data_IF_659051061497
#
_entry.id   IF_659051061497
#
_cell.length_a   1.000
_cell.length_b   1.000
_cell.length_c   1.000
_cell.angle_alpha   90.00
_cell.angle_beta   90.00
_cell.angle_gamma   90.00
#
_symmetry.space_group_name_H-M   'P 1'
#
loop_
_entity.id
_entity.type
_entity.pdbx_description
1 polymer ?
#
# COMPACT_ATOMS: atom_id res chain seq x y z
N UNK A 1 4.40 -9.56 27.19
CA UNK A 1 5.86 -9.94 26.37
C UNK A 1 5.14 -10.06 25.04
N UNK A 2 6.15 -8.89 24.42
CA UNK A 2 6.41 -9.05 22.39
C UNK A 2 6.76 -10.61 22.08
N UNK A 3 5.96 -10.84 21.28
CA UNK A 3 6.66 -12.17 20.77
C UNK A 3 7.22 -12.03 18.88
N UNK A 4 8.24 -11.85 18.89
CA UNK A 4 9.14 -11.09 17.68
C UNK A 4 9.52 -12.66 16.99
N UNK A 5 8.83 -12.62 15.52
CA UNK A 5 9.20 -13.55 14.55
C UNK A 5 10.30 -13.15 13.93
N UNK A 6 11.47 -13.94 13.05
CA UNK A 6 12.55 -13.24 12.14
C UNK A 6 12.57 -14.63 11.46
N UNK A 7 12.20 -14.60 10.36
CA UNK A 7 12.87 -15.64 9.46
C UNK A 7 13.32 -15.51 7.95
N UNK A 8 13.83 -16.40 7.48
CA UNK A 8 14.90 -15.95 6.14
C UNK A 8 14.57 -16.89 5.01
N UNK A 9 15.03 -17.07 4.00
CA UNK A 9 14.83 -17.78 3.03
C UNK A 9 13.71 -19.36 2.83
N UNK A 10 12.57 -18.60 3.56
CA UNK A 10 11.92 -19.91 3.48
C UNK A 10 10.84 -19.68 2.67
N UNK A 11 10.24 -20.89 2.18
CA UNK A 11 9.44 -21.41 0.75
C UNK A 11 8.03 -20.64 1.19
N UNK A 12 7.41 -21.18 2.31
CA UNK A 12 5.81 -20.57 2.78
C UNK A 12 5.60 -20.01 3.75
N UNK A 13 4.97 -19.55 4.93
CA UNK A 13 4.84 -18.92 5.84
C UNK A 13 3.49 -18.92 6.29
N UNK A 14 2.22 -19.42 7.60
CA UNK A 14 1.66 -19.16 7.65
C UNK A 14 1.74 -18.71 9.16
N UNK A 15 1.21 -17.48 9.87
CA UNK A 15 1.01 -16.83 11.16
C UNK A 15 -0.07 -16.03 11.39
N UNK A 16 -0.44 -16.98 12.54
CA UNK A 16 -2.08 -16.61 13.04
C UNK A 16 -1.48 -15.02 13.63
N UNK A 17 -0.53 -14.91 14.96
CA UNK A 17 -0.17 -13.59 15.49
C UNK A 17 1.23 -13.37 15.76
N UNK A 18 1.54 -11.89 15.79
CA UNK A 18 2.74 -11.47 16.47
C UNK A 18 3.09 -10.41 16.77
N UNK A 19 3.16 -9.76 17.65
CA UNK A 19 3.35 -8.15 17.95
C UNK A 19 4.25 -7.56 16.70
N UNK A 20 5.74 -8.53 16.79
CA UNK A 20 6.23 -8.27 15.55
C UNK A 20 6.93 -9.15 14.48
N UNK A 21 7.03 -8.97 13.50
CA UNK A 21 7.08 -10.29 12.43
C UNK A 21 8.13 -9.12 11.26
N UNK A 22 8.98 -10.10 11.16
CA UNK A 22 10.41 -9.58 10.40
C UNK A 22 10.68 -11.07 9.28
N UNK A 23 10.35 -10.25 8.09
CA UNK A 23 10.93 -11.43 7.10
C UNK A 23 11.40 -11.13 5.76
N UNK A 24 12.39 -12.25 5.31
CA UNK A 24 13.31 -11.13 4.22
C UNK A 24 13.26 -12.87 3.23
N UNK A 25 12.86 -12.19 1.87
CA UNK A 25 13.42 -13.83 1.09
C UNK A 25 12.45 -14.71 0.70
N UNK A 26 11.23 -14.32 1.21
CA UNK A 26 9.98 -15.42 1.21
C UNK A 26 9.54 -15.93 -0.20
N UNK A 27 8.81 -17.08 -0.75
CA UNK A 27 7.98 -17.01 -1.50
C UNK A 27 6.59 -16.18 -1.45
N UNK A 28 5.53 -17.41 -0.49
CA UNK A 28 4.44 -16.74 0.00
C UNK A 28 4.31 -17.04 1.57
N UNK A 29 3.46 -15.57 2.20
CA UNK A 29 2.82 -15.35 3.55
C UNK A 29 1.58 -15.24 3.28
N UNK A 30 1.04 -16.04 4.12
CA UNK A 30 -0.55 -15.46 4.95
C UNK A 30 -0.12 -15.18 6.53
N UNK A 31 -0.63 -14.01 6.86
CA UNK A 31 -0.72 -13.85 8.29
C UNK A 31 -1.91 -13.15 8.56
N UNK A 32 -2.57 -13.43 9.78
CA UNK A 32 -3.48 -12.51 9.99
C UNK A 32 -3.32 -11.40 10.86
N UNK A 33 -2.63 -11.83 11.81
CA UNK A 33 -2.68 -10.24 12.97
C UNK A 33 -0.98 -9.86 13.21
N UNK A 34 -0.43 -8.43 13.24
CA UNK A 34 0.73 -8.27 14.12
C UNK A 34 0.55 -6.95 13.63
N UNK A 35 0.89 -6.33 15.27
CA UNK A 35 1.31 -4.59 15.35
C UNK A 35 1.90 -4.05 14.61
N UNK A 36 3.48 -4.82 14.01
CA UNK A 36 4.57 -4.31 13.40
C UNK A 36 5.01 -5.66 12.47
N UNK A 37 4.87 -5.38 10.80
CA UNK A 37 4.92 -6.03 9.66
C UNK A 37 6.09 -5.61 9.20
N UNK A 38 7.16 -6.27 8.89
CA UNK A 38 8.32 -5.76 8.28
C UNK A 38 8.09 -6.61 7.31
N UNK A 39 8.74 -6.42 6.10
CA UNK A 39 8.96 -7.78 4.94
C UNK A 39 9.84 -7.15 3.65
N UNK A 40 10.70 -7.93 3.38
CA UNK A 40 11.54 -7.30 1.88
C UNK A 40 12.07 -8.74 1.23
N UNK A 41 11.84 -8.64 0.38
CA UNK A 41 12.03 -9.52 -1.32
C UNK A 41 10.73 -10.65 -1.10
N UNK A 42 9.47 -10.17 -1.08
CA UNK A 42 8.68 -11.52 -0.96
C UNK A 42 8.28 -11.30 -2.41
N UNK A 43 7.53 -12.82 -2.81
CA UNK A 43 6.28 -12.93 -4.28
C UNK A 43 5.15 -12.38 -3.33
N UNK A 44 4.79 -13.53 -2.72
CA UNK A 44 3.12 -12.57 -2.54
C UNK A 44 2.67 -12.68 -1.05
N UNK A 45 2.31 -11.97 -0.79
CA UNK A 45 1.54 -11.81 0.96
C UNK A 45 0.15 -11.27 1.23
N UNK A 46 -0.26 -12.13 1.72
CA UNK A 46 -2.13 -11.99 1.93
C UNK A 46 -1.67 -12.11 3.66
N UNK A 47 -2.33 -10.88 4.00
CA UNK A 47 -2.52 -10.08 5.61
C UNK A 47 -3.57 -9.59 6.03
N UNK A 48 -4.31 -9.93 6.67
CA UNK A 48 -5.80 -9.34 7.30
C UNK A 48 -5.08 -8.08 8.09
N UNK A 49 -4.76 -8.54 8.88
CA UNK A 49 -4.41 -6.72 9.94
C UNK A 49 -2.97 -6.50 10.59
N UNK A 50 -2.87 -5.04 10.34
CA UNK A 50 -1.28 -4.64 11.52
C UNK A 50 -1.39 -3.25 11.41
N UNK A 51 -1.01 -2.60 12.28
CA UNK A 51 -1.06 -1.61 12.67
C UNK A 51 -0.34 -0.62 11.94
N UNK A 52 0.84 -1.26 12.03
CA UNK A 52 2.08 -0.57 11.41
C UNK A 52 2.95 -1.81 10.12
N UNK A 53 2.39 -1.62 8.69
CA UNK A 53 2.66 -2.35 7.56
C UNK A 53 3.80 -1.36 6.49
N UNK A 54 5.42 -1.97 6.76
CA UNK A 54 6.34 -1.99 5.88
C UNK A 54 6.58 -3.02 5.30
N UNK A 55 6.32 -2.79 3.95
CA UNK A 55 7.35 -3.92 2.74
C UNK A 55 7.78 -3.24 1.40
N UNK A 56 9.29 -3.75 1.08
CA UNK A 56 9.81 -3.63 -0.04
C UNK A 56 10.32 -4.90 -0.50
N UNK A 57 10.37 -4.27 -2.50
CA UNK A 57 10.33 -5.11 -2.86
C UNK A 57 9.16 -6.49 -3.06
N UNK A 58 8.35 -6.01 -3.60
CA UNK A 58 6.95 -7.37 -3.25
C UNK A 58 6.59 -7.44 -4.85
N UNK A 59 6.42 -8.71 -5.02
CA UNK A 59 5.66 -8.98 -6.24
C UNK A 59 4.12 -8.84 -6.29
N UNK A 60 3.45 -9.15 -5.03
CA UNK A 60 2.13 -9.21 -5.11
C UNK A 60 1.70 -8.95 -3.64
N UNK A 61 0.57 -7.98 -3.21
CA UNK A 61 0.15 -8.21 -1.72
C UNK A 61 -1.08 -7.85 -2.16
N UNK A 62 -2.22 -8.36 -1.23
CA UNK A 62 -3.57 -8.69 -0.79
C UNK A 62 -3.43 -8.30 1.01
N UNK A 63 -3.88 -7.34 0.93
CA UNK A 63 -3.97 -6.88 2.52
C UNK A 63 -5.07 -6.35 3.13
N UNK A 64 -6.04 -6.32 4.42
CA UNK A 64 -6.94 -5.67 4.20
C UNK A 64 -7.31 -4.22 4.75
N UNK A 65 -6.34 -4.44 6.30
CA UNK A 65 -6.32 -3.22 7.44
C UNK A 65 -4.84 -3.05 7.57
N UNK A 66 -4.86 -1.56 7.84
CA UNK A 66 -3.34 -0.91 8.74
C UNK A 66 -3.64 0.45 9.04
N UNK A 67 -3.57 0.68 10.01
CA UNK A 67 -3.57 2.76 10.28
C UNK A 67 -2.34 2.94 9.53
N UNK A 68 -0.90 2.36 9.44
CA UNK A 68 0.29 2.92 9.10
C UNK A 68 0.97 2.03 7.71
N UNK A 69 0.52 2.06 6.56
CA UNK A 69 0.91 1.42 5.41
C UNK A 69 1.91 2.31 4.68
N UNK A 70 3.28 1.20 4.75
CA UNK A 70 4.57 2.17 3.80
C UNK A 70 4.90 1.04 2.92
N UNK A 71 4.68 1.41 1.72
CA UNK A 71 5.42 -0.26 0.78
C UNK A 71 6.31 0.84 -0.72
N UNK A 72 7.21 -0.29 -0.37
CA UNK A 72 8.52 0.50 -1.99
C UNK A 72 8.55 -0.81 -2.97
N UNK A 73 8.68 -0.36 -4.22
CA UNK A 73 8.92 -1.28 -5.42
C UNK A 73 8.16 -2.35 -5.53
N UNK A 74 6.66 -2.15 -5.38
CA UNK A 74 5.95 -3.40 -5.53
C UNK A 74 5.22 -3.36 -6.58
N UNK A 75 5.09 -4.62 -7.40
CA UNK A 75 4.37 -4.62 -8.46
C UNK A 75 2.62 -4.74 -8.66
N UNK A 76 2.49 -5.36 -7.61
CA UNK A 76 0.99 -4.99 -7.74
C UNK A 76 0.19 -4.79 -5.99
N UNK A 77 -0.41 -4.26 -5.87
CA UNK A 77 -1.35 -4.41 -4.33
C UNK A 77 -2.82 -3.96 -4.99
N UNK A 78 -3.78 -5.01 -4.12
CA UNK A 78 -4.48 -5.08 -3.57
C UNK A 78 -5.01 -4.58 -2.49
N UNK A 79 -5.30 -2.97 -1.59
CA UNK A 79 -5.98 -3.65 -0.30
C UNK A 79 -6.71 -2.67 -0.47
N UNK A 80 -7.63 -2.69 1.16
CA UNK A 80 -8.79 -2.14 1.29
C UNK A 80 -8.68 -0.90 2.20
N UNK A 81 -8.32 -0.52 3.56
CA UNK A 81 -8.08 0.67 4.89
C UNK A 81 -6.74 0.87 5.08
N UNK A 82 -6.70 2.19 5.33
CA UNK A 82 -5.71 2.58 6.07
C UNK A 82 -5.89 4.06 5.90
N UNK A 83 -5.57 4.20 7.90
CA UNK A 83 -5.33 5.48 7.74
C UNK A 83 -4.39 6.91 7.11
N UNK A 84 -3.31 6.19 7.13
CA UNK A 84 -1.93 6.83 6.65
C UNK A 84 -0.93 5.69 5.49
N UNK A 85 -1.49 6.23 4.18
CA UNK A 85 -0.83 5.41 3.16
C UNK A 85 0.49 6.30 2.78
N UNK A 86 1.38 5.55 2.38
CA UNK A 86 2.62 5.91 1.54
C UNK A 86 2.99 5.14 0.51
N UNK A 87 3.15 5.10 -0.52
CA UNK A 87 3.65 4.59 -1.56
C UNK A 87 4.67 5.14 -2.58
N UNK A 88 5.64 4.25 -2.91
CA UNK A 88 6.38 4.58 -4.21
C UNK A 88 7.17 3.14 -5.07
N UNK A 89 6.97 4.00 -6.24
CA UNK A 89 7.51 2.87 -7.23
C UNK A 89 6.62 1.73 -7.62
N UNK A 90 5.51 2.09 -7.75
CA UNK A 90 4.27 0.86 -7.45
C UNK A 90 4.22 0.68 -9.46
N UNK A 91 3.79 -0.34 -9.72
CA UNK A 91 3.50 -0.75 -10.94
C UNK A 91 1.38 -0.55 -11.02
N UNK A 92 1.14 -0.83 -9.83
CA UNK A 92 -0.75 -0.94 -10.11
C UNK A 92 -0.72 -1.41 -8.48
N UNK A 93 -2.11 -0.07 -8.34
CA UNK A 93 -2.83 -0.17 -6.97
C UNK A 93 -3.96 -0.30 -7.51
N UNK A 94 -4.93 -1.41 -6.75
CA UNK A 94 -6.31 -1.32 -6.27
C UNK A 94 -6.50 -1.08 -5.02
N UNK A 95 -7.09 0.25 -4.35
CA UNK A 95 -7.55 0.36 -3.10
C UNK A 95 -8.81 1.26 -2.78
N UNK A 96 -9.57 1.25 -1.50
CA UNK A 96 -11.18 1.70 -1.23
C UNK A 96 -10.49 2.90 -0.65
N UNK A 97 -9.92 2.55 0.67
CA UNK A 97 -9.78 4.09 1.43
C UNK A 97 -8.58 4.33 2.49
N UNK A 98 -8.47 5.46 2.79
CA UNK A 98 -7.33 6.18 3.21
C UNK A 98 -7.74 7.69 3.77
N UNK A 99 -7.27 7.95 5.08
CA UNK A 99 -7.65 9.60 5.33
C UNK A 99 -6.34 10.29 4.86
N UNK A 100 -5.11 9.50 4.87
CA UNK A 100 -3.72 10.34 4.32
C UNK A 100 -3.32 9.37 3.11
N UNK A 101 -3.74 10.04 2.06
CA UNK A 101 -3.16 9.24 0.78
C UNK A 101 -1.77 9.75 0.17
N UNK A 102 -0.56 9.69 0.10
CA UNK A 102 0.61 9.72 -0.26
C UNK A 102 1.34 8.81 -1.36
N UNK A 103 1.84 9.00 -2.80
CA UNK A 103 1.99 8.59 -3.73
C UNK A 103 2.77 9.14 -4.77
N UNK A 104 3.85 8.23 -4.94
CA UNK A 104 5.02 8.78 -5.90
C UNK A 104 5.16 8.06 -6.68
N UNK A 105 5.39 7.70 -8.21
CA UNK A 105 6.31 7.41 -9.08
C UNK A 105 5.03 5.54 -9.25
N UNK A 106 3.46 5.96 -9.71
CA UNK A 106 3.11 4.92 -9.49
C UNK A 106 2.79 5.10 -11.43
N UNK A 107 2.54 3.50 -11.70
CA UNK A 107 2.33 3.62 -13.48
C UNK A 107 0.57 3.63 -13.36
N UNK A 108 -0.17 2.73 -12.50
CA UNK A 108 -1.88 2.83 -12.68
C UNK A 108 -2.22 2.96 -11.30
N UNK A 109 -3.12 3.16 -11.03
CA UNK A 109 -4.40 3.74 -9.83
C UNK A 109 -5.87 3.49 -10.08
N UNK A 110 -6.58 3.02 -9.08
CA UNK A 110 -7.82 2.96 -9.08
C UNK A 110 -8.31 2.56 -7.53
N UNK A 111 -8.60 3.31 -7.49
CA UNK A 111 -9.04 3.91 -5.72
C UNK A 111 -9.96 4.59 -5.44
N UNK A 112 -10.88 4.40 -4.40
CA UNK A 112 -11.98 4.87 -4.30
C UNK A 112 -12.29 6.31 -3.65
N UNK A 113 -11.93 5.98 -2.49
CA UNK A 113 -11.93 7.62 -1.33
C UNK A 113 -10.59 7.50 -1.14
N UNK A 114 -10.38 8.93 -0.13
CA UNK A 114 -9.60 9.78 0.46
C UNK A 114 -9.63 11.02 0.85
N UNK A 115 -10.05 11.57 2.31
CA UNK A 115 -10.21 12.38 2.69
C UNK A 115 -8.74 13.49 1.89
N UNK A 116 -7.52 13.25 2.19
CA UNK A 116 -6.51 14.15 1.74
C UNK A 116 -5.33 13.02 0.95
N UNK A 117 -5.04 13.34 -0.46
CA UNK A 117 -4.49 12.77 -1.52
C UNK A 117 -3.40 13.56 -1.97
N UNK A 118 -2.09 13.12 -2.17
CA UNK A 118 -1.00 13.59 -2.73
C UNK A 118 -0.40 12.75 -3.62
N UNK A 119 -0.38 13.07 -5.17
CA UNK A 119 0.35 12.03 -5.95
C UNK A 119 0.84 13.26 -6.73
N UNK A 120 2.28 12.02 -6.67
CA UNK A 120 3.43 12.77 -7.75
C UNK A 120 4.15 11.67 -8.77
N UNK A 121 3.89 12.08 -10.35
CA UNK A 121 4.67 11.30 -11.42
C UNK A 121 3.76 10.30 -11.44
N UNK A 122 2.73 10.19 -11.44
CA UNK A 122 1.16 8.96 -12.10
C UNK A 122 1.36 9.41 -13.74
N UNK A 123 1.19 8.01 -13.92
CA UNK A 123 0.89 7.74 -15.53
C UNK A 123 -1.11 7.97 -15.60
N UNK A 124 -1.37 7.05 -14.86
CA UNK A 124 -2.94 7.13 -14.80
C UNK A 124 -3.32 6.77 -13.83
N UNK A 125 -4.55 7.77 -13.20
CA UNK A 125 -5.37 7.52 -11.94
C UNK A 125 -6.85 7.52 -12.64
N UNK A 126 -7.76 6.30 -11.64
CA UNK A 126 -9.16 6.55 -11.86
C UNK A 126 -9.34 6.52 -10.32
N UNK A 127 -10.24 7.22 -10.18
CA UNK A 127 -11.00 7.97 -8.53
C UNK A 127 -12.52 8.11 -8.41
N UNK A 128 -12.67 7.35 -7.48
CA UNK A 128 -14.55 8.05 -7.55
C UNK A 128 -14.25 9.56 -6.38
N UNK A 129 -13.96 9.38 -5.39
CA UNK A 129 -13.74 10.61 -4.71
C UNK A 129 -12.62 11.26 -3.58
N UNK A 130 -12.52 12.29 -3.46
CA UNK A 130 -11.30 13.03 -2.49
C UNK A 130 -11.87 14.70 -1.78
N UNK A 131 -11.75 14.84 -0.72
CA UNK A 131 -11.76 15.77 -0.15
C UNK A 131 -11.06 17.06 -0.50
N UNK A 132 -9.51 16.63 -0.73
CA UNK A 132 -8.47 17.40 -0.95
C UNK A 132 -7.33 16.66 -2.31
N UNK A 133 -7.27 16.68 -2.84
CA UNK A 133 -6.63 16.12 -3.95
C UNK A 133 -5.97 17.07 -4.85
N UNK A 134 -4.19 17.05 -4.34
CA UNK A 134 -2.84 17.49 -4.92
C UNK A 134 -2.19 16.80 -6.11
N UNK A 135 -2.07 17.22 -7.08
CA UNK A 135 -1.50 16.30 -8.17
C UNK A 135 -0.26 17.72 -8.74
N UNK A 136 0.51 16.47 -9.10
CA UNK A 136 2.13 16.68 -9.55
C UNK A 136 2.17 15.79 -10.68
N UNK A 137 2.79 16.26 -12.37
CA UNK A 137 3.73 15.16 -12.90
C UNK A 137 2.41 13.63 -13.26
N UNK A 138 1.05 14.08 -13.77
CA UNK A 138 -0.42 13.36 -14.19
C UNK A 138 -0.40 13.02 -15.61
N UNK A 139 -0.42 11.70 -16.30
CA UNK A 139 -0.12 11.68 -17.67
C UNK A 139 -1.93 11.70 -17.75
N UNK A 140 -2.51 10.72 -16.96
CA UNK A 140 -4.05 10.61 -17.40
C UNK A 140 -4.67 10.52 -15.74
N UNK A 141 -6.36 11.56 -15.70
CA UNK A 141 -7.10 11.37 -14.87
C UNK A 141 -8.09 11.46 -15.34
N UNK A 142 -9.25 10.33 -14.55
CA UNK A 142 -10.57 10.02 -14.74
C UNK A 142 -11.00 9.88 -13.44
N UNK A 143 -12.06 10.36 -12.94
CA UNK A 143 -12.79 10.53 -11.56
C UNK A 143 -13.80 11.25 -11.61
N UNK A 144 -14.97 11.14 -10.40
CA UNK A 144 -16.06 11.45 -10.48
C UNK A 144 -16.26 12.61 -9.58
N UNK A 145 -16.01 12.58 -8.38
CA UNK A 145 -16.54 13.68 -7.55
C UNK A 145 -15.38 14.44 -6.76
N UNK A 146 -14.84 15.35 -7.20
CA UNK A 146 -13.37 15.52 -6.69
C UNK A 146 -13.11 17.68 -6.41
N UNK A 147 -12.89 18.15 -5.19
CA UNK A 147 -12.76 19.41 -4.85
C UNK A 147 -11.16 19.28 -5.17
N UNK A 148 -10.64 19.47 -6.29
CA UNK A 148 -9.05 19.45 -6.76
C UNK A 148 -8.83 20.88 -6.25
N UNK A 149 -7.30 20.62 -5.79
CA UNK A 149 -6.68 21.69 -5.35
C UNK A 149 -5.05 21.69 -5.93
N UNK A 150 -4.45 22.60 -6.41
CA UNK A 150 -2.72 22.57 -6.87
C UNK A 150 -2.56 21.55 -7.52
N UNK A 151 -3.00 21.48 -9.16
CA UNK A 151 -2.79 20.49 -9.99
C UNK A 151 -1.39 21.67 -10.91
N UNK A 152 -0.85 20.58 -11.32
CA UNK A 152 0.29 20.80 -11.97
C UNK A 152 0.65 19.68 -13.10
N UNK A 153 0.13 20.15 -14.14
CA UNK A 153 0.33 19.48 -15.32
C UNK A 153 1.63 19.83 -15.74
N UNK A 154 2.68 19.18 -16.34
CA UNK A 154 3.74 19.32 -17.07
C UNK A 154 3.49 20.08 -17.77
#
# INVERSE_FOLDING_TARGET
MSDTIKLRGIRNIACDTGDTIKLTGIRNIACDTGDTIKMTGIRNIACDTGDTIKLTGIRNIACDTGDTIKLRGIRNIACDTGDTIKLRGIRNIACDTGDTIKMTGIRNIACDTGDTIKLRGIRNIACDTGDTIKLRGIRNIACDTIKLTGISFP
#
